data_IF_739132515531
#
_entry.id   IF_739132515531
#
_cell.length_a   1.000
_cell.length_b   1.000
_cell.length_c   1.000
_cell.angle_alpha   90.00
_cell.angle_beta   90.00
_cell.angle_gamma   90.00
#
_symmetry.space_group_name_H-M   'P 1'
#
loop_
_entity.id
_entity.type
_entity.pdbx_description
1 polymer ?
#
# COMPACT_ATOMS: atom_id res chain seq x y z
N UNK A 1 4.93 -13.82 0.32
CA UNK A 1 6.19 -13.46 0.37
C UNK A 1 7.00 -14.40 0.62
N UNK A 2 7.23 -15.40 1.08
CA UNK A 2 8.26 -16.53 1.49
C UNK A 2 9.75 -16.68 -0.12
N UNK A 3 9.04 -16.85 -1.34
CA UNK A 3 9.93 -17.29 -2.13
C UNK A 3 10.58 -15.94 -2.83
N UNK A 4 9.93 -15.26 -2.07
CA UNK A 4 10.90 -13.69 -2.92
C UNK A 4 11.97 -13.41 -1.78
N UNK A 5 12.01 -13.75 -0.31
CA UNK A 5 12.78 -13.12 0.41
C UNK A 5 14.53 -13.35 -0.27
N UNK A 6 15.26 -12.84 -0.52
CA UNK A 6 16.51 -13.09 -0.74
C UNK A 6 17.19 -11.94 0.76
N UNK A 7 18.17 -12.60 1.63
CA UNK A 7 18.62 -11.96 2.63
C UNK A 7 19.60 -11.37 2.08
N UNK A 8 19.94 -10.84 0.94
CA UNK A 8 21.61 -10.44 0.42
C UNK A 8 20.47 -8.91 -0.01
N UNK A 9 19.26 -8.98 -0.25
CA UNK A 9 18.58 -7.67 -0.37
C UNK A 9 18.31 -6.69 0.61
N UNK A 10 18.27 -5.66 0.34
CA UNK A 10 17.38 -4.54 1.34
C UNK A 10 16.07 -4.49 1.60
N UNK A 11 15.41 -5.38 2.11
CA UNK A 11 13.67 -5.11 2.24
C UNK A 11 13.48 -3.60 2.95
N UNK A 12 12.35 -3.38 2.29
CA UNK A 12 11.73 -2.11 2.80
C UNK A 12 10.48 -2.38 2.78
N UNK A 13 9.28 -1.52 3.54
CA UNK A 13 8.47 -1.29 3.88
C UNK A 13 8.28 0.03 2.96
N UNK A 14 6.66 0.51 2.19
CA UNK A 14 6.51 1.56 1.62
C UNK A 14 5.31 2.18 2.25
N UNK A 15 5.00 2.91 2.56
CA UNK A 15 4.08 3.97 2.85
C UNK A 15 3.79 4.94 1.92
N UNK A 16 2.66 5.13 1.33
CA UNK A 16 1.74 6.27 1.05
C UNK A 16 0.29 5.67 0.57
N UNK A 17 -0.46 7.15 0.05
CA UNK A 17 -1.99 6.65 0.08
C UNK A 17 -2.24 7.44 -1.39
N UNK A 18 -3.05 6.70 -1.56
CA UNK A 18 -4.29 7.30 -2.87
C UNK A 18 -5.95 7.62 -2.66
N UNK A 19 -6.09 8.96 -3.60
CA UNK A 19 -7.57 9.34 -3.63
C UNK A 19 -8.23 7.57 -4.00
N UNK A 20 -8.83 7.69 -3.19
CA UNK A 20 -10.37 6.89 -3.80
C UNK A 20 -11.72 7.45 -4.05
N UNK A 21 -11.93 8.12 -5.08
CA UNK A 21 -12.68 8.64 -5.59
C UNK A 21 -14.18 8.44 -6.15
N UNK A 22 -15.72 8.45 -5.11
CA UNK A 22 -16.79 8.77 -5.03
C UNK A 22 -17.70 10.15 -5.34
N UNK A 23 -17.38 10.44 -6.89
CA UNK A 23 -17.79 11.56 -6.74
C UNK A 23 -19.20 11.74 -6.91
N UNK A 24 -19.86 10.46 -7.12
CA UNK A 24 -21.46 10.63 -7.59
C UNK A 24 -21.81 9.95 -6.43
N UNK A 25 -21.33 9.85 -4.98
CA UNK A 25 -21.98 8.89 -4.39
C UNK A 25 -22.50 9.90 -2.89
N UNK A 26 -23.37 9.60 -2.27
CA UNK A 26 -24.31 10.12 -1.28
C UNK A 26 -24.61 9.81 -0.51
N UNK A 27 -24.90 8.32 -0.11
CA UNK A 27 -24.77 7.33 0.82
C UNK A 27 -23.81 6.98 1.42
N UNK A 28 -23.04 6.60 0.59
CA UNK A 28 -21.49 5.20 1.23
C UNK A 28 -21.07 5.42 2.47
N UNK A 29 -21.18 4.41 3.25
CA UNK A 29 -20.90 4.08 4.49
C UNK A 29 -19.57 4.89 4.84
N UNK A 30 -19.16 6.08 5.72
CA UNK A 30 -17.96 6.95 6.12
C UNK A 30 -17.61 7.99 4.90
N UNK A 31 -18.71 7.87 3.78
CA UNK A 31 -18.17 8.95 2.81
C UNK A 31 -17.79 10.22 3.04
N UNK A 32 -16.14 10.76 2.78
CA UNK A 32 -15.63 11.81 3.54
C UNK A 32 -15.58 12.96 2.13
N UNK A 33 -15.74 13.93 2.58
CA UNK A 33 -14.93 15.11 2.34
C UNK A 33 -13.22 14.95 1.38
N UNK A 34 -12.70 14.63 1.05
CA UNK A 34 -11.38 14.47 0.42
C UNK A 34 -11.03 15.56 -0.11
N UNK A 35 -9.26 16.09 0.04
CA UNK A 35 -8.61 17.07 -1.06
C UNK A 35 -7.90 15.97 -1.93
N UNK A 36 -8.36 16.58 -3.43
CA UNK A 36 -7.42 16.06 -4.52
C UNK A 36 -6.51 16.87 -4.83
N UNK A 37 -5.08 16.15 -4.69
CA UNK A 37 -3.72 17.28 -4.68
C UNK A 37 -3.46 17.27 -6.35
N UNK A 38 -3.73 16.42 -6.99
CA UNK A 38 -3.54 16.80 -8.63
C UNK A 38 -4.40 17.93 -9.28
N UNK A 39 -5.65 17.83 -8.89
CA UNK A 39 -6.67 19.03 -8.89
C UNK A 39 -6.72 20.27 -8.38
N UNK A 40 -6.50 20.25 -7.14
CA UNK A 40 -6.83 21.34 -5.83
C UNK A 40 -7.82 21.25 -5.92
N UNK A 41 -8.52 20.55 -5.87
CA UNK A 41 -9.73 20.76 -5.39
C UNK A 41 -10.43 19.77 -4.13
N UNK A 42 -11.81 19.84 -3.67
CA UNK A 42 -12.41 18.57 -2.89
C UNK A 42 -13.51 18.08 -3.74
N UNK A 43 -13.09 16.38 -3.47
CA UNK A 43 -14.45 15.40 -4.11
C UNK A 43 -14.75 14.39 -2.78
N UNK A 44 -15.61 14.21 -3.49
CA UNK A 44 -15.62 13.07 -2.50
C UNK A 44 -15.46 11.80 -2.34
N UNK A 45 -15.15 11.12 -1.33
CA UNK A 45 -14.22 10.05 -1.41
C UNK A 45 -13.73 9.68 -0.33
N UNK A 46 -12.24 8.76 -0.42
CA UNK A 46 -11.58 8.50 0.78
C UNK A 46 -10.23 8.55 0.37
N UNK A 47 -8.92 8.27 1.37
CA UNK A 47 -7.67 8.10 1.59
C UNK A 47 -7.77 6.75 1.32
N UNK A 48 -6.96 5.85 0.49
CA UNK A 48 -6.21 4.33 0.28
C UNK A 48 -5.07 4.35 0.89
N UNK A 49 -4.72 4.64 2.00
CA UNK A 49 -3.57 4.61 2.43
C UNK A 49 -3.12 3.39 1.97
N UNK A 50 -2.12 3.04 2.01
CA UNK A 50 -1.21 1.42 1.61
C UNK A 50 0.46 1.13 1.94
N UNK A 51 0.51 0.73 2.57
CA UNK A 51 1.60 -0.20 2.67
C UNK A 51 1.80 -1.41 2.19
N UNK A 52 2.97 -1.15 1.32
CA UNK A 52 3.57 -1.91 0.63
C UNK A 52 5.05 -2.55 0.91
N UNK A 53 5.36 -3.84 0.58
CA UNK A 53 6.52 -4.29 0.71
C UNK A 53 7.25 -4.60 -0.88
N UNK A 54 8.85 -4.10 -0.70
CA UNK A 54 9.65 -4.49 -1.65
C UNK A 54 10.92 -4.83 -1.27
N UNK A 55 11.66 -5.54 -2.25
CA UNK A 55 13.04 -6.04 -2.43
C UNK A 55 13.63 -5.46 -3.06
N UNK A 56 13.24 -4.20 -3.72
CA UNK A 56 13.93 -3.23 -5.12
C UNK A 56 13.19 -3.78 -6.73
N UNK A 57 13.07 -5.40 -6.66
CA UNK A 57 12.75 -5.69 -8.40
C UNK A 57 11.03 -5.80 -7.96
N UNK A 58 10.76 -6.58 -6.97
CA UNK A 58 9.34 -6.32 -6.83
C UNK A 58 8.47 -5.43 -5.74
N UNK A 59 7.54 -5.56 -5.95
CA UNK A 59 6.49 -4.51 -5.01
C UNK A 59 5.16 -5.34 -5.15
N UNK A 60 4.83 -5.17 -3.72
CA UNK A 60 4.09 -5.96 -3.11
C UNK A 60 2.79 -5.41 -2.02
N UNK A 61 1.58 -4.75 -2.75
CA UNK A 61 0.66 -4.16 -1.14
C UNK A 61 0.40 -5.30 0.02
N UNK A 62 0.66 -4.93 1.02
CA UNK A 62 0.40 -6.15 2.05
C UNK A 62 -0.39 -5.94 3.26
N UNK A 63 -0.74 -4.03 3.25
CA UNK A 63 -1.49 -3.48 4.35
C UNK A 63 -2.46 -2.24 3.72
N UNK A 64 -3.26 -2.30 4.27
CA UNK A 64 -4.16 -1.04 3.78
C UNK A 64 -5.05 -0.69 4.72
N UNK A 65 -5.42 0.51 5.19
CA UNK A 65 -6.47 1.18 5.62
C UNK A 65 -7.16 2.26 4.74
N UNK A 66 -8.89 2.34 4.69
CA UNK A 66 -9.49 2.98 3.65
C UNK A 66 -9.84 4.15 4.49
N UNK A 67 -9.31 5.17 4.22
CA UNK A 67 -9.09 6.61 5.70
C UNK A 67 -10.79 7.65 5.00
N UNK A 68 -11.42 7.63 5.98
CA UNK A 68 -12.33 8.96 6.11
C UNK A 68 -12.12 10.31 6.16
N UNK A 69 -12.42 11.01 7.60
CA UNK A 69 -12.25 11.99 7.95
C UNK A 69 -11.95 11.82 9.51
N UNK A 70 -11.05 12.16 10.25
CA UNK A 70 -11.04 12.54 11.54
C UNK A 70 -12.06 13.51 11.61
N UNK A 71 -12.12 14.88 11.19
CA UNK A 71 -13.46 15.53 11.79
C UNK A 71 -14.61 15.31 11.10
N UNK A 72 -15.46 15.36 11.91
CA UNK A 72 -17.10 14.99 11.82
C UNK A 72 -17.79 15.66 10.41
N UNK A 73 -17.13 16.85 10.52
CA UNK A 73 -18.19 18.06 9.60
C UNK A 73 -17.39 17.70 8.14
N UNK A 74 -16.58 16.94 7.88
CA UNK A 74 -15.94 16.30 6.83
C UNK A 74 -16.67 14.77 6.70
N UNK A 75 -17.43 14.10 7.36
CA UNK A 75 -18.06 12.75 6.97
C UNK A 75 -19.63 13.68 6.37
N UNK A 76 -19.79 12.79 5.33
CA UNK A 76 -21.12 13.28 4.52
C UNK A 76 -21.93 11.29 4.76
N UNK A 77 -21.50 10.73 4.74
CA UNK A 77 -21.99 9.59 4.77
C UNK A 77 -22.76 8.75 5.53
N UNK A 78 -23.84 7.56 6.08
CA UNK A 78 -23.74 7.37 7.21
C UNK A 78 -22.35 6.69 7.98
N UNK A 79 -22.37 6.66 9.63
CA UNK A 79 -21.33 6.60 10.68
C UNK A 79 -22.14 5.19 11.25
N UNK A 80 -21.60 4.36 10.98
CA UNK A 80 -22.44 3.04 11.65
C UNK A 80 -21.03 2.97 13.05
N UNK A 81 -21.05 2.83 14.41
CA UNK A 81 -20.61 2.49 15.73
C UNK A 81 -20.31 1.31 15.63
N UNK A 82 -19.61 0.45 15.39
CA UNK A 82 -18.67 -1.32 15.90
C UNK A 82 -18.72 -1.44 17.03
N UNK A 83 -18.49 -2.25 17.41
CA UNK A 83 -17.53 -2.59 18.53
C UNK A 83 -16.50 -2.89 17.94
N UNK A 84 -15.40 -2.84 18.69
CA UNK A 84 -14.01 -2.62 18.21
C UNK A 84 -13.00 -3.66 18.45
N UNK A 85 -13.75 -4.75 19.14
CA UNK A 85 -13.35 -6.20 19.48
C UNK A 85 -13.30 -6.84 17.58
N UNK A 86 -14.50 -6.63 16.96
CA UNK A 86 -14.25 -7.18 15.81
C UNK A 86 -13.59 -6.28 14.60
N UNK A 87 -13.44 -6.94 13.52
CA UNK A 87 -12.39 -6.20 12.83
C UNK A 87 -13.09 -5.49 11.84
N UNK A 88 -14.59 -5.07 11.48
CA UNK A 88 -15.50 -4.08 11.46
C UNK A 88 -15.52 -2.70 11.95
N UNK A 89 -15.54 -3.38 13.18
CA UNK A 89 -15.42 -1.99 14.14
C UNK A 89 -13.92 -1.16 14.22
N UNK A 90 -12.67 -1.97 13.82
CA UNK A 90 -11.50 -1.83 13.80
C UNK A 90 -11.10 -0.92 13.07
N UNK A 91 -11.50 -1.60 11.91
CA UNK A 91 -11.90 -0.44 10.44
C UNK A 91 -12.07 0.85 10.18
N UNK A 92 -13.18 1.19 10.64
CA UNK A 92 -14.30 2.37 11.39
C UNK A 92 -13.05 3.11 11.99
N UNK A 93 -13.44 3.01 13.32
CA UNK A 93 -12.19 3.56 14.13
C UNK A 93 -10.96 3.87 13.29
N UNK A 94 -10.23 3.08 12.75
CA UNK A 94 -8.71 3.60 11.78
C UNK A 94 -8.87 4.72 10.59
N UNK A 95 -10.59 4.50 10.14
CA UNK A 95 -10.81 5.12 9.04
C UNK A 95 -11.22 6.22 9.57
N UNK A 96 -11.30 6.94 10.94
CA UNK A 96 -11.70 8.41 11.24
C UNK A 96 -10.89 8.36 12.45
N UNK A 97 -9.23 7.61 12.41
CA UNK A 97 -7.97 8.38 13.18
C UNK A 97 -7.40 9.30 12.28
N UNK A 98 -6.08 9.73 12.71
CA UNK A 98 -5.04 10.45 11.95
C UNK A 98 -3.87 9.19 11.35
N UNK A 99 -4.08 9.61 10.16
CA UNK A 99 -3.32 8.99 9.19
C UNK A 99 -1.79 8.27 9.27
N UNK A 100 -1.60 9.71 9.76
CA UNK A 100 -0.48 8.81 10.44
C UNK A 100 -0.10 8.00 11.52
N UNK A 101 -0.69 7.75 12.47
CA UNK A 101 -0.67 7.06 13.34
C UNK A 101 -1.09 5.61 12.81
N UNK A 102 -2.06 5.54 12.14
CA UNK A 102 -2.81 4.35 11.22
C UNK A 102 -1.44 3.76 10.40
N UNK A 103 -0.47 4.77 10.00
CA UNK A 103 0.66 4.44 8.79
C UNK A 103 1.78 3.52 9.70
N UNK A 104 1.83 3.63 10.86
CA UNK A 104 1.99 3.39 12.01
C UNK A 104 1.67 1.92 12.76
N UNK A 105 0.28 1.78 12.44
CA UNK A 105 -0.13 0.50 13.32
C UNK A 105 -0.02 -0.10 11.96
N UNK A 106 0.05 -0.05 10.29
CA UNK A 106 -0.16 -0.89 9.97
C UNK A 106 1.28 -1.57 9.34
N UNK A 107 2.29 -0.98 9.76
CA UNK A 107 4.06 -1.12 9.55
C UNK A 107 4.10 -2.42 10.87
N UNK A 108 3.12 -1.96 12.45
CA UNK A 108 3.29 -2.86 13.27
C UNK A 108 2.48 -3.99 12.89
N UNK A 109 1.21 -4.32 12.44
CA UNK A 109 1.07 -5.29 12.05
C UNK A 109 1.64 -6.20 10.90
N UNK A 110 2.60 -5.23 9.83
CA UNK A 110 3.57 -6.44 8.78
C UNK A 110 4.26 -6.79 9.62
N UNK A 111 4.55 -6.23 10.65
CA UNK A 111 5.83 -7.03 11.68
C UNK A 111 5.30 -8.23 12.42
N UNK A 112 4.04 -8.22 13.01
CA UNK A 112 3.72 -8.81 14.00
C UNK A 112 2.72 -10.62 12.79
N UNK A 113 2.73 -10.43 11.12
CA UNK A 113 2.54 -11.04 10.50
C UNK A 113 4.07 -11.62 10.11
N UNK A 114 4.97 -11.57 10.84
CA UNK A 114 6.31 -11.49 9.96
C UNK A 114 6.64 -11.43 8.61
N UNK A 115 6.56 -10.33 8.27
CA UNK A 115 6.88 -9.70 7.05
C UNK A 115 8.20 -9.27 6.86
N UNK A 116 9.34 -8.94 6.59
CA UNK A 116 10.29 -8.68 7.05
C UNK A 116 10.87 -7.54 6.12
N UNK A 117 11.55 -7.13 7.03
CA UNK A 117 12.05 -5.33 5.82
C UNK A 117 13.25 -5.02 7.05
N UNK A 118 13.66 -4.12 6.93
CA UNK A 118 14.62 -3.10 7.41
C UNK A 118 14.82 -1.73 7.42
N UNK A 119 13.93 -1.26 6.40
CA UNK A 119 13.55 0.31 6.25
C UNK A 119 12.18 0.33 5.96
N UNK A 120 11.67 1.49 6.38
CA UNK A 120 10.32 2.00 6.08
C UNK A 120 10.38 3.00 5.28
N UNK A 121 9.87 3.41 3.77
CA UNK A 121 10.07 4.24 2.94
C UNK A 121 8.58 5.27 3.16
N UNK A 122 8.87 6.89 3.05
CA UNK A 122 7.89 7.42 2.99
C UNK A 122 8.04 8.61 2.27
N UNK A 123 6.90 9.81 1.88
CA UNK A 123 6.94 11.09 1.03
C UNK A 123 7.45 11.71 2.40
N UNK A 124 7.15 13.27 1.72
CA UNK A 124 7.28 14.48 3.01
C UNK A 124 6.04 14.83 3.76
N UNK A 125 4.91 14.04 3.33
CA UNK A 125 3.81 14.19 4.07
C UNK A 125 3.70 13.68 5.58
N UNK A 126 4.44 12.29 5.58
CA UNK A 126 4.69 11.50 7.01
C UNK A 126 5.84 11.69 7.21
N UNK A 127 6.95 12.26 6.87
CA UNK A 127 8.32 12.62 7.25
C UNK A 127 8.03 14.01 8.50
N UNK A 128 8.04 13.12 9.43
CA UNK A 128 8.12 14.50 10.98
C UNK A 128 8.68 13.78 11.74
N UNK A 129 9.46 14.50 12.77
CA UNK A 129 10.42 13.63 13.45
C UNK A 129 9.49 12.15 14.29
N UNK A 130 8.84 12.95 15.00
CA UNK A 130 7.72 11.59 15.75
C UNK A 130 7.79 10.45 15.00
N UNK A 131 7.42 10.18 13.42
CA UNK A 131 7.14 9.33 12.52
C UNK A 131 8.64 8.50 12.46
N UNK A 132 9.52 9.06 12.59
CA UNK A 132 11.01 8.83 12.46
C UNK A 132 11.69 7.31 13.69
N UNK A 133 10.94 8.37 15.03
CA UNK A 133 10.78 7.81 16.38
C UNK A 133 10.00 6.37 16.60
N UNK A 134 8.69 6.21 16.29
CA UNK A 134 7.79 5.59 15.75
C UNK A 134 8.44 4.25 15.27
N UNK A 135 9.04 4.69 14.13
CA UNK A 135 9.41 3.22 13.45
C UNK A 135 10.98 3.22 14.03
N UNK A 136 11.50 3.89 14.49
CA UNK A 136 12.92 3.54 15.55
C UNK A 136 12.25 2.45 16.54
N UNK A 137 11.28 2.84 16.83
CA UNK A 137 10.58 2.23 18.39
C UNK A 137 10.43 0.62 18.04
N UNK A 138 10.40 0.71 16.33
CA UNK A 138 9.28 -0.52 15.99
C UNK A 138 10.35 -1.79 15.39
N UNK A 139 11.76 -0.87 15.84
CA UNK A 139 12.88 -1.69 15.28
C UNK A 139 13.27 -1.85 13.73
N UNK A 140 12.98 -1.08 12.46
CA UNK A 140 13.14 -0.53 11.81
C UNK A 140 13.77 1.28 11.55
N UNK A 141 14.35 0.79 10.45
CA UNK A 141 15.05 2.30 10.14
C UNK A 141 14.20 3.16 8.91
N UNK A 142 13.72 4.43 9.45
CA UNK A 142 12.95 5.30 8.57
C UNK A 142 13.64 6.29 7.72
N UNK A 143 13.36 6.04 6.35
CA UNK A 143 13.71 7.11 5.05
C UNK A 143 12.77 7.66 4.52
N UNK A 144 13.22 9.00 4.54
CA UNK A 144 11.68 9.77 4.02
C UNK A 144 12.44 11.02 3.85
N UNK A 145 11.39 12.21 2.84
CA UNK A 145 12.08 13.78 2.52
C UNK A 145 11.05 14.19 2.99
N UNK A 146 12.36 15.33 3.83
CA UNK A 146 11.87 16.21 5.12
C UNK A 146 11.17 17.28 4.00
N UNK A 147 10.12 18.42 4.25
CA UNK A 147 9.26 19.47 4.26
C UNK A 147 10.63 20.73 5.02
N UNK A 148 10.51 21.65 3.52
CA UNK A 148 11.53 22.69 4.44
C UNK A 148 10.96 23.30 4.97
N UNK A 149 10.14 23.31 6.24
CA UNK A 149 9.45 23.76 7.47
C UNK A 149 10.76 24.95 8.44
N UNK A 150 10.22 25.68 7.98
CA UNK A 150 10.30 26.75 9.53
C UNK A 150 10.07 26.70 10.50
N UNK A 151 9.04 25.52 11.28
CA UNK A 151 8.81 25.14 12.64
C UNK A 151 9.24 24.27 13.36
N UNK A 152 10.15 23.05 12.24
CA UNK A 152 11.00 22.06 13.03
C UNK A 152 12.14 22.42 13.06
N UNK A 153 12.87 22.05 13.84
CA UNK A 153 14.29 22.18 14.41
C UNK A 153 14.98 21.03 14.76
N UNK A 154 16.57 20.87 14.04
CA UNK A 154 17.00 19.76 14.72
C UNK A 154 18.14 20.36 14.90
N UNK A 155 19.12 19.93 16.19
CA UNK A 155 20.68 19.87 16.86
C UNK A 155 21.15 19.66 16.18
N UNK A 156 21.82 20.58 15.73
CA UNK A 156 23.72 20.02 15.01
C UNK A 156 24.73 20.82 15.80
N UNK A 157 25.49 19.76 16.11
CA UNK A 157 26.46 20.73 17.05
C UNK A 157 26.63 21.70 17.43
N UNK A 158 25.43 20.94 18.56
CA UNK A 158 24.70 21.78 20.02
C UNK A 158 23.84 22.85 19.38
N UNK A 159 23.88 23.27 18.75
CA UNK A 159 22.97 24.78 18.16
C UNK A 159 21.07 23.92 17.51
N UNK A 160 20.70 24.78 17.56
CA UNK A 160 19.55 24.44 16.54
C UNK A 160 18.93 24.93 15.52
N UNK A 161 18.99 24.05 14.49
CA UNK A 161 18.54 24.90 13.23
C UNK A 161 17.45 24.22 12.39
N UNK A 162 16.60 25.24 11.38
CA UNK A 162 15.69 24.72 10.65
C UNK A 162 16.11 24.26 9.46
N UNK A 163 15.72 23.21 8.49
CA UNK A 163 16.11 22.49 7.48
C UNK A 163 16.44 23.42 6.78
N UNK A 164 16.61 24.67 6.52
CA UNK A 164 16.62 26.02 5.14
C UNK A 164 18.26 26.96 5.69
N UNK A 165 17.64 26.64 7.38
CA UNK A 165 19.08 27.43 7.87
C UNK A 165 20.49 26.50 8.05
N UNK A 166 20.12 25.12 8.14
CA UNK A 166 21.42 24.10 8.61
C UNK A 166 21.82 23.95 6.98
N UNK A 167 20.88 24.27 5.53
CA UNK A 167 21.57 24.03 4.46
C UNK A 167 22.78 25.42 4.08
N UNK A 168 22.03 26.67 4.73
CA UNK A 168 22.69 27.46 4.50
C UNK A 168 24.25 27.91 5.16
N UNK A 169 24.26 27.52 6.17
CA UNK A 169 25.39 26.66 7.32
C UNK A 169 26.15 25.75 6.80
N UNK A 170 26.14 24.72 5.83
CA UNK A 170 26.73 23.34 5.43
C UNK A 170 27.31 24.33 3.93
N UNK A 171 26.64 25.35 3.68
CA UNK A 171 26.79 25.87 2.32
C UNK A 171 28.21 26.84 3.34
N UNK A 172 28.05 28.00 3.99
CA UNK A 172 28.87 28.59 4.43
C UNK A 172 30.26 28.15 4.80
N UNK A 173 30.20 26.49 5.28
CA UNK A 173 31.59 26.12 5.87
C UNK A 173 32.12 25.35 4.67
N UNK A 174 32.23 25.57 2.95
CA UNK A 174 32.66 25.54 1.94
C UNK A 174 32.90 24.14 1.50
N UNK A 175 31.78 23.33 2.11
CA UNK A 175 31.91 22.17 1.70
C UNK A 175 31.87 21.72 -0.27
N UNK A 176 32.75 21.17 -0.67
CA UNK A 176 32.39 21.17 -1.53
C UNK A 176 31.29 19.95 -1.92
N UNK A 177 30.31 20.66 -3.35
CA UNK A 177 28.97 19.60 -3.08
C UNK A 177 29.74 18.53 -3.79
N UNK A 178 28.70 17.17 -3.94
CA UNK A 178 29.36 15.85 -4.33
C UNK A 178 28.56 16.02 -5.60
N UNK A 179 28.71 14.76 -6.65
CA UNK A 179 28.36 14.67 -8.00
C UNK A 179 26.55 14.42 -7.63
N UNK A 180 26.38 13.34 -7.00
CA UNK A 180 25.14 12.86 -6.40
C UNK A 180 23.70 13.78 -5.05
N UNK A 181 24.80 14.47 -4.98
CA UNK A 181 24.56 14.94 -3.99
C UNK A 181 25.11 16.30 -2.86
N UNK A 182 24.59 17.41 -2.48
CA UNK A 182 25.32 18.58 -2.16
C UNK A 182 25.75 18.42 -1.16
N UNK A 183 24.62 17.86 0.21
CA UNK A 183 25.96 18.31 1.67
C UNK A 183 24.68 17.43 2.50
N UNK A 184 26.06 16.55 3.12
CA UNK A 184 25.16 15.50 4.32
C UNK A 184 25.83 15.73 5.60
N UNK A 185 24.51 16.03 6.74
CA UNK A 185 24.86 15.89 7.86
C UNK A 185 24.14 15.04 8.99
N UNK A 186 24.68 15.05 10.25
CA UNK A 186 24.17 13.85 11.00
C UNK A 186 23.73 15.44 12.21
N UNK A 187 22.50 14.96 12.33
CA UNK A 187 21.64 16.09 13.14
C UNK A 187 20.46 15.08 14.50
N UNK A 188 20.09 15.51 15.59
CA UNK A 188 19.42 15.20 16.46
C UNK A 188 18.30 15.93 16.37
N UNK A 189 16.90 15.08 16.60
CA UNK A 189 15.59 15.86 17.06
C UNK A 189 15.35 15.92 18.32
N UNK A 190 14.59 16.31 18.60
CA UNK A 190 14.07 17.17 19.77
C UNK A 190 13.74 15.95 20.49
N UNK A 191 13.35 14.77 20.34
CA UNK A 191 13.42 13.90 21.01
C UNK A 191 14.68 12.56 21.09
N UNK A 192 15.80 13.55 20.90
CA UNK A 192 17.44 12.71 21.03
C UNK A 192 17.84 12.07 19.54
N UNK A 193 16.48 11.37 18.80
CA UNK A 193 17.37 10.44 17.66
C UNK A 193 18.26 11.10 16.75
N UNK A 194 19.02 10.36 16.12
CA UNK A 194 19.71 10.72 15.45
C UNK A 194 19.00 10.68 13.85
N UNK A 195 19.29 11.21 13.14
CA UNK A 195 19.56 11.41 11.60
C UNK A 195 20.14 11.87 10.90
N UNK A 196 20.45 11.32 10.08
CA UNK A 196 21.54 11.73 8.42
C UNK A 196 20.72 12.53 7.88
N UNK A 197 20.92 13.66 7.77
CA UNK A 197 20.11 14.88 6.50
C UNK A 197 20.95 14.42 5.45
N UNK A 198 20.19 14.28 3.95
CA UNK A 198 21.26 14.36 2.58
C UNK A 198 20.42 15.49 1.51
N UNK A 199 21.38 16.44 1.71
CA UNK A 199 20.80 17.64 0.57
C UNK A 199 21.17 17.17 -0.80
N UNK A 200 20.39 16.59 -1.67
CA UNK A 200 20.39 16.42 -3.14
C UNK A 200 19.76 17.46 -3.94
N UNK A 201 20.59 17.20 -5.35
CA UNK A 201 20.05 18.73 -5.74
C UNK A 201 18.83 18.19 -6.65
N UNK A 202 17.70 19.16 -7.10
CA UNK A 202 16.65 18.93 -7.47
C UNK A 202 16.73 19.06 -9.05
N UNK A 203 16.99 18.27 -9.96
CA UNK A 203 17.04 18.32 -11.58
C UNK A 203 16.23 19.28 -12.11
N UNK A 204 14.61 19.47 -11.95
CA UNK A 204 13.97 19.93 -12.33
C UNK A 204 14.14 21.52 -11.96
N UNK A 205 15.21 22.08 -11.08
CA UNK A 205 14.89 23.55 -10.79
C UNK A 205 16.17 23.80 -10.17
N UNK A 206 17.03 24.15 -11.30
CA UNK A 206 18.72 24.72 -10.67
C UNK A 206 19.18 24.92 -9.40
N UNK A 207 17.61 25.47 -8.97
CA UNK A 207 18.52 26.41 -7.44
C UNK A 207 17.14 25.76 -6.37
N UNK A 208 17.06 24.43 -6.62
CA UNK A 208 16.36 23.89 -5.09
C UNK A 208 17.00 22.54 -4.64
N UNK A 209 16.32 22.35 -3.82
CA UNK A 209 17.20 20.73 -3.60
C UNK A 209 16.11 20.16 -2.43
N UNK A 210 16.14 18.71 -2.49
CA UNK A 210 15.52 18.15 -1.65
C UNK A 210 16.56 17.28 -0.52
N UNK A 211 15.75 17.55 0.80
CA UNK A 211 16.63 16.70 2.09
C UNK A 211 15.72 15.71 2.12
N UNK A 212 16.38 14.18 1.84
CA UNK A 212 15.94 13.02 2.34
C UNK A 212 16.74 13.10 4.13
N UNK A 213 15.81 12.13 5.01
CA UNK A 213 16.58 11.91 5.98
C UNK A 213 16.33 10.50 6.71
N UNK A 214 17.03 9.98 7.82
CA UNK A 214 17.37 8.47 7.67
C UNK A 214 17.86 8.31 9.11
N UNK A 215 17.08 7.19 9.57
CA UNK A 215 17.63 6.83 10.94
C UNK A 215 18.46 5.84 11.29
N UNK A 216 19.02 5.44 9.78
CA UNK A 216 20.18 4.74 9.36
C UNK A 216 21.33 5.50 9.39
N UNK A 217 22.04 6.24 10.34
CA UNK A 217 23.03 7.04 10.32
C UNK A 217 24.45 6.67 9.45
N UNK A 218 24.69 5.78 9.57
CA UNK A 218 25.58 4.90 8.84
C UNK A 218 25.61 4.52 7.09
N UNK A 219 24.29 5.11 6.49
CA UNK A 219 24.59 4.55 5.41
C UNK A 219 25.08 5.86 4.61
N UNK A 220 25.38 5.15 3.54
CA UNK A 220 25.91 6.06 2.67
C UNK A 220 24.66 7.14 1.79
N UNK A 221 24.88 8.48 1.66
CA UNK A 221 24.59 9.62 0.96
C UNK A 221 23.70 9.30 0.16
N UNK A 222 24.22 8.27 -0.99
CA UNK A 222 24.04 7.70 -2.51
C UNK A 222 23.05 6.60 -2.28
N UNK A 223 23.36 5.66 -1.25
CA UNK A 223 22.43 4.27 -0.76
C UNK A 223 21.11 5.16 -0.35
N UNK A 224 20.80 5.99 0.95
CA UNK A 224 19.95 6.67 1.09
C UNK A 224 19.07 7.20 -0.07
N UNK A 225 19.67 7.66 -0.92
CA UNK A 225 18.73 7.86 -2.31
C UNK A 225 18.44 6.89 -3.14
N UNK A 226 19.22 5.81 -3.38
CA UNK A 226 19.04 4.93 -4.07
C UNK A 226 17.62 4.08 -3.52
N UNK A 227 17.69 3.96 -2.39
CA UNK A 227 16.56 3.07 -1.55
C UNK A 227 15.06 4.60 -0.97
N UNK A 228 15.28 5.63 -1.10
CA UNK A 228 14.54 6.44 -1.02
C UNK A 228 13.82 6.41 -2.35
N UNK A 229 14.58 6.34 -3.39
CA UNK A 229 13.78 6.19 -5.14
C UNK A 229 13.15 5.22 -5.20
N UNK A 230 12.92 4.06 -4.07
CA UNK A 230 12.25 2.72 -4.56
C UNK A 230 10.73 3.04 -4.04
N UNK A 231 10.52 4.00 -3.12
CA UNK A 231 9.66 4.82 -3.21
C UNK A 231 8.40 5.05 -4.14
N UNK A 232 8.93 5.25 -5.68
CA UNK A 232 8.16 4.94 -6.49
C UNK A 232 7.52 4.19 -6.99
N UNK A 233 7.61 2.81 -6.20
CA UNK A 233 7.04 1.66 -6.55
C UNK A 233 5.57 1.50 -6.37
N UNK A 234 5.55 2.29 -5.27
CA UNK A 234 3.78 2.54 -4.86
C UNK A 234 3.10 3.20 -5.75
N UNK A 235 3.92 3.65 -6.05
CA UNK A 235 3.11 4.84 -7.12
C UNK A 235 2.50 4.53 -8.37
N UNK A 236 3.45 3.21 -9.12
CA UNK A 236 3.25 2.50 -9.97
C UNK A 236 2.35 1.25 -9.89
N UNK A 237 2.10 0.81 -8.38
CA UNK A 237 1.29 0.37 -7.81
C UNK A 237 -0.17 0.77 -8.37
N UNK A 238 -0.14 2.30 -7.40
CA UNK A 238 -1.67 2.86 -7.83
C UNK A 238 -2.00 3.26 -9.34
N UNK A 239 -1.29 3.88 -10.12
CA UNK A 239 -1.41 3.68 -11.69
C UNK A 239 -2.07 2.64 -12.36
N UNK A 240 -1.35 1.26 -12.10
CA UNK A 240 -1.47 0.10 -12.39
C UNK A 240 -3.22 -0.79 -11.64
N UNK A 241 -3.22 -0.15 -10.61
CA UNK A 241 -4.36 -0.82 -10.30
C UNK A 241 -5.43 0.19 -10.63
N UNK A 242 -5.21 1.35 -10.96
CA UNK A 242 -7.04 2.37 -11.06
C UNK A 242 -7.09 2.51 -12.58
N UNK A 243 -6.13 1.70 -13.44
CA UNK A 243 -5.66 1.70 -14.84
C UNK A 243 -6.08 0.56 -15.23
N UNK A 244 -6.13 -0.97 -14.41
CA UNK A 244 -6.30 -2.44 -14.64
C UNK A 244 -7.39 -2.97 -13.76
N UNK A 245 -7.41 -2.59 -12.71
CA UNK A 245 -8.53 -3.42 -11.78
C UNK A 245 -9.01 -2.30 -11.08
N UNK A 246 -9.31 -1.57 -11.36
CA UNK A 246 -10.79 -0.97 -11.31
C UNK A 246 -10.74 -0.20 -9.90
N UNK A 247 -9.42 0.07 -9.44
CA UNK A 247 -9.17 0.47 -7.82
C UNK A 247 -10.10 1.26 -7.35
N UNK A 248 -10.90 2.15 -7.96
CA UNK A 248 -12.16 3.10 -7.36
C UNK A 248 -13.43 2.85 -7.82
N UNK A 249 -13.19 2.25 -8.78
CA UNK A 249 -14.26 1.93 -9.56
C UNK A 249 -15.46 0.57 -9.60
N UNK A 250 -16.39 0.59 -8.13
CA UNK A 250 -16.87 -0.13 -7.60
C UNK A 250 -18.65 0.82 -7.30
N UNK A 251 -19.37 -0.69 -7.11
CA UNK A 251 -20.97 0.22 -7.17
C UNK A 251 -21.15 -0.35 -5.52
N UNK A 252 -20.10 -0.76 -4.37
CA UNK A 252 -20.61 -1.31 -3.24
C UNK A 252 -20.69 0.51 -2.74
N UNK A 253 -21.72 0.15 -1.64
CA UNK A 253 -21.76 1.71 -0.91
C UNK A 253 -21.75 1.30 0.45
N UNK A 254 -21.25 -0.43 1.43
CA UNK A 254 -21.35 -0.33 2.91
C UNK A 254 -19.42 -0.33 2.94
N UNK A 255 -19.22 0.12 4.41
CA UNK A 255 -17.82 0.27 4.47
C UNK A 255 -16.89 -1.12 4.08
N UNK A 256 -16.99 -2.17 4.83
CA UNK A 256 -17.01 -3.34 4.70
C UNK A 256 -16.57 -4.07 3.36
N UNK A 257 -17.56 -4.13 2.33
CA UNK A 257 -17.55 -3.99 0.92
C UNK A 257 -16.59 -3.17 0.11
N UNK A 258 -16.47 -2.03 0.22
CA UNK A 258 -15.22 -1.20 0.43
C UNK A 258 -13.95 -1.77 0.17
N UNK A 259 -13.86 -1.98 1.66
CA UNK A 259 -12.30 -2.76 2.23
C UNK A 259 -12.36 -4.37 1.33
N UNK A 260 -13.13 -5.27 1.19
CA UNK A 260 -13.24 -5.92 0.40
C UNK A 260 -12.70 -5.87 -1.09
N UNK A 261 -13.30 -5.25 -1.77
CA UNK A 261 -13.09 -4.50 -2.99
C UNK A 261 -11.21 -4.45 -2.96
N UNK A 262 -11.22 -3.28 -2.15
CA UNK A 262 -9.56 -3.08 -2.14
C UNK A 262 -8.90 -4.45 -1.76
N UNK A 263 -8.84 -4.91 -1.20
CA UNK A 263 -8.18 -6.53 -0.39
C UNK A 263 -8.30 -7.48 -2.39
N UNK A 264 -9.33 -7.04 -2.79
CA UNK A 264 -9.31 -7.94 -3.80
C UNK A 264 -8.52 -7.56 -4.82
N UNK A 265 -8.46 -6.15 -5.17
CA UNK A 265 -7.47 -5.42 -6.00
C UNK A 265 -6.36 -5.27 -5.85
N UNK A 266 -5.57 -5.78 -4.42
CA UNK A 266 -4.20 -5.85 -3.81
C UNK A 266 -3.70 -7.56 -4.17
N UNK A 267 -4.83 -8.47 -3.89
CA UNK A 267 -4.27 -9.67 -3.78
C UNK A 267 -4.48 -10.15 -5.75
N UNK A 268 -5.06 -9.14 -6.54
CA UNK A 268 -4.94 -9.38 -7.78
C UNK A 268 -3.55 -8.89 -8.49
N UNK A 269 -3.37 -8.11 -7.82
CA UNK A 269 -1.84 -7.42 -8.01
C UNK A 269 -0.73 -7.91 -7.84
N UNK A 270 -1.01 -8.95 -6.31
CA UNK A 270 -0.10 -9.30 -5.61
C UNK A 270 0.38 -11.06 -6.87
N UNK A 271 -1.02 -11.71 -6.97
CA UNK A 271 -0.49 -12.36 -8.17
C UNK A 271 -0.18 -11.98 -9.62
N UNK A 272 -0.56 -11.05 -10.21
CA UNK A 272 0.33 -10.38 -11.61
C UNK A 272 1.84 -10.56 -11.44
N UNK A 273 1.99 -9.23 -10.52
CA UNK A 273 3.23 -9.61 -10.03
C UNK A 273 4.37 -10.50 -9.66
N UNK A 274 3.36 -11.88 -9.18
CA UNK A 274 4.31 -13.00 -8.78
C UNK A 274 4.50 -13.78 -10.05
N UNK A 275 3.65 -13.51 -11.14
CA UNK A 275 3.47 -14.10 -12.10
C UNK A 275 4.54 -13.23 -12.66
N UNK A 276 4.82 -11.81 -13.29
CA UNK A 276 6.11 -11.61 -13.89
C UNK A 276 7.23 -12.31 -13.50
N UNK A 277 7.41 -12.17 -11.91
CA UNK A 277 8.61 -12.70 -11.66
C UNK A 277 9.12 -13.89 -11.85
N UNK A 278 8.46 -15.31 -12.23
CA UNK A 278 8.84 -16.23 -12.36
C UNK A 278 8.91 -16.68 -13.49
N UNK A 279 8.38 -16.13 -14.40
CA UNK A 279 8.61 -16.07 -16.03
C UNK A 279 9.52 -15.16 -16.66
N UNK A 280 10.53 -14.60 -15.61
CA UNK A 280 11.38 -14.05 -16.13
C UNK A 280 11.04 -13.27 -17.25
N UNK A 281 9.79 -12.29 -17.17
CA UNK A 281 8.75 -12.09 -18.15
C UNK A 281 9.16 -10.77 -18.32
N UNK A 282 9.36 -9.89 -19.89
CA UNK A 282 10.21 -8.81 -19.95
C UNK A 282 8.50 -8.22 -19.75
N UNK A 283 7.25 -8.75 -20.06
CA UNK A 283 6.12 -8.08 -19.90
C UNK A 283 5.66 -7.09 -18.91
N UNK A 284 4.73 -6.11 -18.59
CA UNK A 284 4.54 -5.37 -17.22
C UNK A 284 3.09 -5.98 -16.58
N UNK A 285 3.16 -5.46 -16.04
CA UNK A 285 1.77 -5.62 -15.20
C UNK A 285 0.90 -5.99 -15.55
N UNK A 286 0.34 -4.47 -16.92
CA UNK A 286 -0.75 -4.26 -17.41
C UNK A 286 -0.52 -5.68 -18.94
N UNK A 287 0.89 -5.81 -19.75
CA UNK A 287 0.60 -6.47 -20.79
C UNK A 287 -0.16 -7.69 -19.86
N UNK A 288 0.29 -8.52 -18.76
CA UNK A 288 -0.23 -9.87 -18.09
C UNK A 288 -1.88 -9.80 -17.92
N UNK A 289 -2.41 -8.69 -17.26
CA UNK A 289 -3.50 -7.81 -17.39
C UNK A 289 -4.25 -8.44 -18.42
N UNK A 290 -3.97 -7.55 -19.18
CA UNK A 290 -4.85 -7.82 -20.83
C UNK A 290 -5.10 -9.34 -21.60
N UNK A 291 -3.20 -10.29 -21.40
CA UNK A 291 -3.00 -11.66 -21.22
C UNK A 291 -4.27 -12.72 -20.92
N UNK A 292 -4.43 -12.12 -19.51
CA UNK A 292 -4.46 -13.42 -18.60
C UNK A 292 -6.21 -12.92 -18.91
N UNK A 293 -6.54 -11.55 -19.15
CA UNK A 293 -8.15 -11.09 -19.49
C UNK A 293 -8.23 -12.06 -21.27
N UNK A 294 -7.41 -12.09 -21.55
CA UNK A 294 -7.94 -12.91 -22.85
C UNK A 294 -7.67 -14.34 -22.72
N UNK A 295 -7.20 -15.01 -22.48
CA UNK A 295 -6.76 -16.35 -21.88
C UNK A 295 -8.31 -16.77 -20.84
N UNK A 296 -9.15 -15.81 -20.27
CA UNK A 296 -10.15 -16.13 -19.88
C UNK A 296 -11.01 -15.39 -20.56
N UNK A 297 -11.61 -16.70 -21.18
CA UNK A 297 -13.15 -16.62 -22.06
C UNK A 297 -13.82 -16.07 -21.13
N UNK A 298 -14.99 -15.05 -21.49
CA UNK A 298 -15.86 -14.78 -20.46
C UNK A 298 -16.59 -16.65 -19.91
N UNK A 299 -16.23 -16.49 -18.57
CA UNK A 299 -16.18 -17.69 -17.89
C UNK A 299 -18.09 -17.44 -17.20
N UNK A 300 -18.52 -17.80 -18.27
CA UNK A 300 -20.38 -17.49 -17.59
C UNK A 300 -20.28 -18.15 -16.01
N UNK A 301 -20.83 -17.85 -15.61
CA UNK A 301 -21.26 -18.38 -14.00
C UNK A 301 -21.25 -19.65 -13.88
N UNK A 302 -21.90 -20.20 -14.77
CA UNK A 302 -22.05 -22.11 -15.51
C UNK A 302 -21.12 -22.97 -16.21
N UNK A 303 -19.79 -21.83 -16.07
CA UNK A 303 -18.53 -22.55 -16.96
C UNK A 303 -17.90 -22.73 -15.60
N UNK A 304 -18.06 -21.72 -14.22
CA UNK A 304 -17.35 -21.75 -12.76
C UNK A 304 -18.15 -22.84 -12.62
N UNK A 305 -19.21 -23.19 -12.39
CA UNK A 305 -19.93 -24.21 -11.79
C UNK A 305 -19.60 -25.58 -12.12
N UNK A 306 -19.32 -25.81 -13.34
CA UNK A 306 -19.03 -27.00 -14.26
C UNK A 306 -17.76 -27.35 -13.78
N UNK A 307 -16.75 -26.18 -13.71
CA UNK A 307 -15.14 -26.68 -13.75
C UNK A 307 -15.08 -27.11 -12.13
N UNK A 308 -16.06 -26.25 -11.13
CA UNK A 308 -16.25 -26.65 -9.49
C UNK A 308 -16.85 -27.88 -9.39
N UNK A 309 -17.86 -28.33 -10.54
CA UNK A 309 -18.07 -29.87 -10.20
C UNK A 309 -17.43 -30.65 -10.58
N UNK A 310 -16.65 -30.72 -11.47
CA UNK A 310 -15.67 -31.76 -12.27
C UNK A 310 -14.23 -31.86 -11.09
N UNK A 311 -14.24 -30.52 -10.59
CA UNK A 311 -12.53 -30.58 -9.16
C UNK A 311 -13.03 -31.53 -8.06
N UNK A 312 -14.93 -31.62 -7.67
CA UNK A 312 -15.43 -31.79 -6.94
C UNK A 312 -15.37 -33.55 -7.18
N UNK A 313 -15.80 -33.70 -8.04
CA UNK A 313 -15.73 -35.32 -8.79
C UNK A 313 -14.40 -35.66 -8.71
N UNK A 314 -13.30 -35.10 -9.33
CA UNK A 314 -12.01 -35.84 -9.27
C UNK A 314 -11.51 -35.64 -7.39
N UNK A 315 -12.03 -35.01 -7.04
CA UNK A 315 -11.18 -34.97 -5.77
C UNK A 315 -11.93 -36.30 -4.32
N UNK A 316 -13.21 -36.43 -5.04
CA UNK A 316 -13.90 -37.15 -4.48
C UNK A 316 -13.33 -39.07 -5.14
N UNK A 317 -12.98 -38.76 -6.24
CA UNK A 317 -12.47 -40.17 -7.01
C UNK A 317 -10.86 -40.71 -6.36
N UNK A 318 -10.82 -39.49 -5.92
CA UNK A 318 -8.80 -39.36 -5.29
C UNK A 318 -9.14 -39.88 -3.62
N UNK A 319 -9.65 -39.78 -2.64
CA UNK A 319 -9.55 -40.32 -1.42
C UNK A 319 -11.17 -41.14 -1.20
N UNK A 320 -10.98 -42.09 -0.59
CA UNK A 320 -11.59 -42.86 -0.28
C UNK A 320 -12.68 -43.00 1.22
N UNK A 321 -12.59 -41.57 1.55
CA UNK A 321 -13.22 -41.01 2.44
C UNK A 321 -14.43 -40.71 2.87
N UNK A 322 -14.93 -40.43 1.88
CA UNK A 322 -16.89 -40.55 2.34
C UNK A 322 -17.91 -41.24 1.49
N UNK A 323 -19.01 -41.97 2.04
CA UNK A 323 -19.73 -42.56 0.89
C UNK A 323 -20.10 -41.84 -0.23
N UNK A 324 -19.40 -42.10 -1.58
CA UNK A 324 -19.26 -41.15 -2.37
C UNK A 324 -20.94 -41.42 -2.85
N UNK A 325 -21.63 -42.60 -2.57
CA UNK A 325 -23.12 -41.88 -2.85
C UNK A 325 -23.58 -41.12 -2.48
N UNK A 326 -23.41 -40.64 -1.07
CA UNK A 326 -24.59 -39.07 -0.32
C UNK A 326 -23.70 -37.94 -0.64
N UNK A 327 -22.56 -38.11 -1.51
CA UNK A 327 -21.78 -36.91 -1.70
C UNK A 327 -22.55 -36.66 -3.38
N UNK A 328 -22.64 -37.49 -4.10
CA UNK A 328 -23.57 -37.32 -5.93
C UNK A 328 -24.78 -37.32 -5.40
N UNK A 329 -25.94 -37.45 -4.45
CA UNK A 329 -27.07 -37.08 -3.93
C UNK A 329 -27.28 -36.11 -4.04
N UNK A 330 -25.86 -35.72 -2.90
CA UNK A 330 -26.03 -33.79 -2.88
C UNK A 330 -25.56 -32.83 -4.10
N UNK A 331 -25.03 -33.72 -4.66
CA UNK A 331 -24.81 -33.11 -6.09
C UNK A 331 -25.71 -32.81 -6.88
N UNK A 332 -26.72 -33.67 -7.12
CA UNK A 332 -28.15 -33.75 -7.65
C UNK A 332 -28.86 -33.35 -6.85
N UNK A 333 -28.83 -33.25 -6.24
CA UNK A 333 -30.26 -32.50 -5.36
C UNK A 333 -29.51 -30.56 -5.49
N UNK A 334 -28.26 -30.50 -5.05
CA UNK A 334 -28.14 -29.10 -5.68
C UNK A 334 -28.23 -28.58 -6.98
N UNK A 335 -28.11 -29.38 -8.07
CA UNK A 335 -28.53 -29.40 -9.65
C UNK A 335 -29.56 -29.40 -9.79
N UNK A 336 -30.48 -30.26 -8.83
CA UNK A 336 -32.02 -30.03 -9.38
C UNK A 336 -32.72 -28.71 -8.46
N UNK A 337 -31.79 -28.30 -7.90
CA UNK A 337 -32.44 -26.78 -7.14
C UNK A 337 -31.85 -25.65 -7.93
N UNK A 338 -31.29 -25.64 -8.45
CA UNK A 338 -31.01 -24.53 -9.72
C UNK A 338 -32.05 -24.04 -11.00
N UNK A 339 -32.18 -22.81 -11.50
CA UNK A 339 -32.97 -22.96 -12.58
C UNK A 339 -32.75 -23.75 -13.95
N UNK A 340 -34.10 -24.24 -14.09
CA UNK A 340 -33.58 -25.25 -15.55
C UNK A 340 -32.96 -24.89 -16.46
N UNK A 341 -32.54 -23.62 -17.02
CA UNK A 341 -31.58 -23.60 -18.02
C UNK A 341 -30.25 -23.51 -17.86
N UNK A 342 -29.82 -23.56 -16.59
CA UNK A 342 -28.15 -23.76 -15.91
C UNK A 342 -28.48 -25.40 -15.20
N UNK A 343 -29.68 -25.70 -15.07
CA UNK A 343 -29.24 -27.22 -14.37
C UNK A 343 -29.14 -28.06 -15.63
N UNK A 344 -29.77 -27.98 -17.03
CA UNK A 344 -29.15 -28.46 -17.90
C UNK A 344 -27.95 -28.85 -18.59
N UNK A 345 -27.14 -27.14 -18.40
CA UNK A 345 -25.79 -27.11 -18.76
C UNK A 345 -25.03 -28.04 -17.81
N UNK A 346 -25.42 -28.04 -16.52
CA UNK A 346 -24.54 -28.67 -15.43
C UNK A 346 -24.52 -30.54 -15.78
N UNK A 347 -25.90 -31.17 -16.18
CA UNK A 347 -26.34 -32.16 -16.66
C UNK A 347 -25.28 -32.76 -17.37
N UNK A 348 -24.74 -32.32 -18.32
CA UNK A 348 -24.41 -32.49 -19.76
C UNK A 348 -22.55 -32.56 -19.59
N UNK A 349 -21.84 -32.34 -17.96
CA UNK A 349 -20.66 -32.23 -18.08
C UNK A 349 -20.24 -33.25 -16.96
#
# INVERSE_FOLDING_TARGET
LRPFIDSRRRLALIIDDSLFARPYSKRTELLARVYDHDKHEFLHGYRALTLGWSDANTFLPVNFALMSSKDPKNILGPCHNLDRRYLAGRRRYQAQSKMNQVAVELVSQALKHNIPAQYVLFDSWYSSPKMFDQIKQLGLDGIGMLKRSTKVYYRYRGRLYSVKALYERLRSEKRSPKATYQYSCVVKSDSGIELRLVFVRNQRKANNYLVLATTKVSLHPDEISQLHGRRWQIETYFKAAKQYLRFDKTQVQNYDGLCGHLAIVMMTYDLLAWQERQEKDERTIGDLFYIMGEAMPDLSLTDVLVWFIKLLNQLVESEPVAPIKQLNETVDKFISSLPQSIAFQLQKA
#
